data_IF_839708687976
#
_entry.id   IF_839708687976
#
_cell.length_a   1.000
_cell.length_b   1.000
_cell.length_c   1.000
_cell.angle_alpha   90.00
_cell.angle_beta   90.00
_cell.angle_gamma   90.00
#
_symmetry.space_group_name_H-M   'P 1'
#
loop_
_entity.id
_entity.type
_entity.pdbx_description
1 polymer ?
#
# COMPACT_ATOMS: atom_id res chain seq x y z
N UNK A 1 0.68 -7.40 11.00
CA UNK A 1 1.28 -8.42 11.46
C UNK A 1 0.30 -9.52 12.60
N UNK A 2 0.39 -8.77 13.69
CA UNK A 2 -0.42 -9.57 14.58
C UNK A 2 -1.31 -10.62 14.16
N UNK A 3 -2.36 -9.59 14.14
CA UNK A 3 -3.70 -10.58 13.34
C UNK A 3 -3.76 -11.09 12.36
N UNK A 4 -2.68 -10.95 11.18
CA UNK A 4 -2.72 -12.37 10.37
C UNK A 4 -1.84 -13.60 11.24
N UNK A 5 -0.76 -13.65 12.11
CA UNK A 5 -0.29 -14.66 12.58
C UNK A 5 -1.46 -15.36 13.79
N UNK A 6 -2.63 -14.55 14.57
CA UNK A 6 -3.85 -15.48 15.23
C UNK A 6 -4.40 -16.11 14.32
N UNK A 7 -4.27 -15.77 13.10
CA UNK A 7 -5.78 -15.79 12.01
C UNK A 7 -4.22 -17.35 11.65
N UNK A 8 -3.51 -17.29 11.50
CA UNK A 8 -2.70 -18.48 10.46
C UNK A 8 -2.64 -19.74 12.03
N UNK A 9 -2.19 -19.17 13.28
CA UNK A 9 -2.21 -19.88 14.56
C UNK A 9 -3.49 -20.97 14.58
N UNK A 10 -4.75 -20.10 14.11
CA UNK A 10 -5.83 -20.77 14.58
C UNK A 10 -6.34 -21.62 13.46
N UNK A 11 -5.76 -21.19 12.08
CA UNK A 11 -5.76 -22.36 10.90
C UNK A 11 -5.25 -23.90 11.23
N UNK A 12 -3.73 -23.82 11.84
CA UNK A 12 -2.93 -24.81 12.54
C UNK A 12 -3.80 -25.49 13.66
N UNK A 13 -3.99 -25.05 14.06
CA UNK A 13 -5.34 -25.56 15.53
C UNK A 13 -6.40 -26.58 15.15
N UNK A 14 -6.78 -25.55 14.71
CA UNK A 14 -8.33 -25.97 13.56
C UNK A 14 -7.98 -27.38 12.96
N UNK A 15 -7.31 -27.24 11.95
CA UNK A 15 -6.69 -28.25 10.57
C UNK A 15 -5.69 -29.37 11.78
N UNK A 16 -5.01 -29.27 12.23
CA UNK A 16 -4.16 -30.47 12.69
C UNK A 16 -4.62 -30.84 14.24
N UNK A 17 -5.02 -30.27 15.00
CA UNK A 17 -5.84 -30.55 16.32
C UNK A 17 -6.91 -31.03 16.07
N UNK A 18 -7.94 -30.47 15.91
CA UNK A 18 -9.31 -30.27 15.48
C UNK A 18 -9.76 -30.72 14.66
N UNK A 19 -9.02 -31.12 13.72
CA UNK A 19 -9.21 -31.56 12.54
C UNK A 19 -10.47 -30.78 11.60
N UNK A 20 -11.14 -30.24 11.80
CA UNK A 20 -12.11 -29.52 10.94
C UNK A 20 -11.12 -28.34 10.42
N UNK A 21 -11.07 -28.40 8.97
CA UNK A 21 -10.66 -27.43 8.22
C UNK A 21 -11.60 -26.02 7.77
N UNK A 22 -11.49 -24.78 8.28
CA UNK A 22 -11.92 -23.67 8.52
C UNK A 22 -11.64 -23.21 7.19
N UNK A 23 -12.33 -22.89 6.21
CA UNK A 23 -12.53 -22.62 4.85
C UNK A 23 -12.01 -21.01 4.63
N UNK A 24 -12.74 -20.53 5.43
CA UNK A 24 -12.34 -18.56 5.42
C UNK A 24 -11.21 -18.03 5.78
N UNK A 25 -10.21 -19.43 6.40
CA UNK A 25 -8.66 -18.41 6.92
C UNK A 25 -7.86 -18.05 6.16
N UNK A 26 -7.80 -18.50 4.84
CA UNK A 26 -6.97 -18.25 3.86
C UNK A 26 -6.97 -16.66 3.24
N UNK A 27 -8.35 -16.96 2.72
CA UNK A 27 -8.32 -15.66 2.16
C UNK A 27 -8.75 -14.48 3.11
N UNK A 28 -9.26 -14.24 4.52
CA UNK A 28 -9.07 -13.75 5.44
C UNK A 28 -7.56 -13.12 5.75
N UNK A 29 -6.59 -14.44 5.91
CA UNK A 29 -5.16 -13.78 6.09
C UNK A 29 -4.70 -13.05 5.11
N UNK A 30 -5.10 -13.06 3.75
CA UNK A 30 -4.93 -12.78 2.02
C UNK A 30 -5.67 -11.18 2.72
N UNK A 31 -6.59 -10.76 3.29
CA UNK A 31 -7.19 -9.45 3.66
C UNK A 31 -6.27 -8.80 4.20
N UNK A 32 -6.62 -9.55 5.33
CA UNK A 32 -5.74 -8.40 6.40
C UNK A 32 -3.85 -8.11 5.77
N UNK A 33 -3.19 -9.29 5.15
CA UNK A 33 -2.07 -8.60 4.90
C UNK A 33 -2.36 -7.95 3.87
N UNK A 34 -3.17 -7.78 2.94
CA UNK A 34 -3.35 -6.80 1.56
C UNK A 34 -3.29 -5.45 2.47
N UNK A 35 -4.31 -5.28 3.05
CA UNK A 35 -4.80 -4.23 3.94
C UNK A 35 -3.66 -3.79 4.86
N UNK A 36 -3.14 -4.43 5.43
CA UNK A 36 -1.91 -4.29 6.29
C UNK A 36 -0.31 -3.65 5.25
N UNK A 37 -0.34 -4.23 3.63
CA UNK A 37 0.90 -3.52 3.00
C UNK A 37 0.24 -2.25 2.54
N UNK A 38 -1.19 -2.09 1.83
CA UNK A 38 -1.52 -1.10 1.28
C UNK A 38 -1.59 -0.01 2.34
N UNK A 39 -1.84 0.07 3.72
CA UNK A 39 -1.79 0.65 4.60
C UNK A 39 -0.26 1.10 5.23
N UNK A 40 0.36 0.46 5.00
CA UNK A 40 1.45 0.39 5.69
C UNK A 40 2.24 0.95 4.44
N UNK A 41 1.78 1.36 3.41
CA UNK A 41 3.07 1.49 1.99
C UNK A 41 3.00 3.31 2.46
N UNK A 42 2.20 4.25 2.85
CA UNK A 42 1.89 5.40 3.06
C UNK A 42 2.66 5.85 4.49
N UNK A 43 3.35 4.71 5.45
CA UNK A 43 3.85 5.25 6.40
C UNK A 43 5.26 4.68 6.25
N UNK A 44 5.75 3.98 5.35
CA UNK A 44 7.11 3.65 4.78
C UNK A 44 7.27 4.50 4.00
N UNK A 45 6.65 5.43 3.07
CA UNK A 45 7.04 6.65 2.85
C UNK A 45 7.37 7.66 3.83
N UNK A 46 6.51 7.87 4.76
CA UNK A 46 6.67 8.73 5.74
C UNK A 46 8.58 8.64 6.47
N UNK A 47 8.78 7.49 6.83
CA UNK A 47 9.89 6.64 7.53
C UNK A 47 11.22 6.63 6.45
N UNK A 48 11.17 6.90 5.06
CA UNK A 48 12.13 7.13 4.39
C UNK A 48 13.37 5.53 4.29
N UNK A 49 12.03 4.51 4.93
CA UNK A 49 12.79 2.94 4.85
C UNK A 49 12.61 2.74 3.40
N UNK A 50 12.80 3.16 2.49
CA UNK A 50 12.89 2.89 0.64
C UNK A 50 14.54 3.28 0.96
N UNK A 51 15.18 1.81 0.40
CA UNK A 51 16.92 1.67 0.48
C UNK A 51 16.77 2.39 -0.92
N UNK A 52 17.65 3.64 -0.75
CA UNK A 52 17.92 4.54 -1.68
C UNK A 52 19.05 4.01 -1.66
N UNK A 53 19.87 4.21 -3.23
CA UNK A 53 21.71 3.51 -3.23
C UNK A 53 22.37 4.89 -2.92
N UNK A 54 22.79 4.61 -1.78
CA UNK A 54 23.53 5.47 -0.97
C UNK A 54 24.67 5.88 -1.71
N UNK A 55 25.56 4.60 -2.55
CA UNK A 55 26.38 5.21 -2.81
C UNK A 55 26.61 5.97 -4.01
N UNK A 56 25.32 6.30 -4.64
CA UNK A 56 25.64 7.42 -5.73
C UNK A 56 25.23 8.45 -4.98
N UNK A 57 23.95 8.23 -4.54
CA UNK A 57 23.20 9.50 -4.05
C UNK A 57 24.37 10.56 -3.08
N UNK A 58 25.28 9.72 -2.13
CA UNK A 58 25.45 10.51 -1.55
C UNK A 58 27.49 11.55 -1.95
N UNK A 59 27.29 11.12 -2.69
CA UNK A 59 28.68 11.87 -3.74
C UNK A 59 27.76 13.16 -4.26
N UNK A 60 26.66 13.44 -4.39
CA UNK A 60 25.61 14.07 -5.33
C UNK A 60 25.91 15.79 -4.26
N UNK A 61 25.58 16.68 -4.66
CA UNK A 61 25.65 17.59 -4.35
C UNK A 61 24.28 17.93 -3.59
N UNK A 62 23.83 18.55 -2.41
CA UNK A 62 22.73 18.79 -1.72
C UNK A 62 21.45 19.55 -2.88
N UNK A 63 22.01 20.14 -3.75
CA UNK A 63 21.00 21.15 -4.84
C UNK A 63 20.37 19.94 -5.87
N UNK A 64 21.63 18.99 -6.14
CA UNK A 64 21.17 18.26 -7.35
C UNK A 64 20.35 17.06 -6.71
N UNK A 65 20.55 16.35 -5.37
CA UNK A 65 19.93 15.63 -4.91
C UNK A 65 18.66 16.15 -4.67
N UNK A 66 17.79 17.38 -4.31
CA UNK A 66 16.70 17.97 -3.74
C UNK A 66 15.64 17.66 -5.66
N UNK A 67 17.09 18.52 -6.49
CA UNK A 67 16.22 18.56 -7.87
C UNK A 67 15.82 16.99 -8.24
N UNK A 68 16.48 15.87 -7.62
CA UNK A 68 16.16 14.48 -8.65
C UNK A 68 15.14 13.93 -7.35
N UNK A 69 14.86 14.43 -6.36
CA UNK A 69 13.85 13.85 -5.29
C UNK A 69 12.90 14.43 -6.01
N UNK A 70 12.43 16.01 -6.26
CA UNK A 70 11.51 16.44 -7.39
C UNK A 70 11.20 15.88 -8.09
N UNK A 71 12.30 15.75 -8.79
CA UNK A 71 11.47 15.06 -10.34
C UNK A 71 10.87 13.45 -9.79
N UNK A 72 11.75 12.77 -9.34
CA UNK A 72 11.42 11.54 -8.63
C UNK A 72 10.00 11.14 -8.42
N UNK A 73 9.33 12.18 -7.28
CA UNK A 73 8.77 12.54 -7.07
C UNK A 73 7.00 12.47 -7.98
N UNK A 74 7.47 13.56 -8.81
CA UNK A 74 6.75 13.95 -9.37
C UNK A 74 5.89 12.39 -10.25
N UNK A 75 6.92 11.59 -10.74
CA UNK A 75 6.89 10.46 -11.49
C UNK A 75 5.91 9.28 -10.58
N UNK A 76 6.21 9.62 -9.17
CA UNK A 76 5.81 8.83 -8.14
C UNK A 76 4.11 9.28 -8.26
N UNK A 77 4.03 10.65 -8.27
CA UNK A 77 2.54 10.57 -8.20
C UNK A 77 1.63 10.29 -9.15
N UNK A 78 2.35 10.53 -10.36
CA UNK A 78 1.83 10.35 -11.60
C UNK A 78 1.05 9.11 -11.82
N UNK A 79 2.49 7.97 -11.10
CA UNK A 79 1.78 6.65 -10.85
C UNK A 79 0.97 5.93 -9.86
N UNK A 80 0.80 7.17 -8.95
CA UNK A 80 -0.33 6.77 -7.82
C UNK A 80 -1.48 7.68 -8.40
N UNK A 81 -1.75 8.72 -9.03
CA UNK A 81 -2.80 8.93 -9.59
C UNK A 81 -3.77 8.20 -10.67
N UNK A 82 -2.10 7.33 -11.47
CA UNK A 82 -3.23 6.12 -12.08
C UNK A 82 -3.83 5.05 -11.75
N UNK A 83 -2.83 4.71 -11.06
CA UNK A 83 -2.83 3.45 -9.76
C UNK A 83 -4.33 3.65 -9.19
N UNK A 84 -4.34 4.87 -8.22
CA UNK A 84 -5.69 5.83 -7.91
C UNK A 84 -7.02 5.62 -8.95
N UNK A 85 -7.05 6.00 -9.65
CA UNK A 85 -7.90 5.84 -10.93
C UNK A 85 -8.60 4.18 -11.61
N UNK A 86 -7.57 3.86 -11.22
CA UNK A 86 -7.40 2.44 -12.11
C UNK A 86 -8.05 1.09 -10.43
N UNK A 87 -7.70 1.74 -9.06
CA UNK A 87 -8.50 1.31 -8.19
C UNK A 87 -10.06 1.77 -7.76
N UNK A 88 -10.14 3.27 -8.29
CA UNK A 88 -11.52 3.41 -8.37
C UNK A 88 -12.49 2.75 -9.06
N UNK A 89 -12.14 2.98 -10.28
CA UNK A 89 -12.63 1.87 -11.32
C UNK A 89 -13.26 0.34 -11.27
N UNK A 90 -12.11 -0.26 -10.58
CA UNK A 90 -11.90 -1.71 -10.68
C UNK A 90 -13.22 -1.91 -9.09
N UNK A 91 -13.00 -0.77 -8.41
CA UNK A 91 -13.64 -1.11 -7.09
C UNK A 91 -15.10 -0.42 -7.45
N UNK A 92 -15.63 0.18 -8.28
CA UNK A 92 -17.08 0.41 -9.04
C UNK A 92 -17.40 -1.33 -9.66
N UNK A 93 -16.53 -1.08 -11.04
CA UNK A 93 -16.55 -2.89 -11.10
C UNK A 93 -17.24 -3.93 -10.21
N UNK A 94 -16.81 -4.18 -9.30
CA UNK A 94 -16.28 -5.45 -8.46
C UNK A 94 -17.99 -4.69 -7.55
N UNK A 95 -18.73 -3.57 -6.96
CA UNK A 95 -19.67 -3.46 -6.74
C UNK A 95 -21.19 -3.17 -7.52
N UNK A 96 -20.89 -3.02 -8.87
CA UNK A 96 -22.09 -3.58 -9.86
C UNK A 96 -22.25 -4.95 -10.28
N UNK A 97 -20.99 -5.55 -9.97
CA UNK A 97 -20.96 -7.14 -10.70
C UNK A 97 -21.18 -7.96 -9.53
N UNK A 98 -21.55 -7.38 -8.51
CA UNK A 98 -21.59 -8.11 -7.18
C UNK A 98 -20.56 -9.32 -7.09
N UNK A 99 -18.94 -9.14 -7.02
CA UNK A 99 -17.68 -9.75 -7.25
C UNK A 99 -17.08 -10.66 -5.93
N UNK A 100 -17.21 -11.90 -6.44
CA UNK A 100 -16.96 -12.60 -5.76
C UNK A 100 -15.43 -13.55 -5.90
N UNK A 101 -14.66 -13.84 -4.77
CA UNK A 101 -13.77 -14.85 -5.18
C UNK A 101 -14.07 -15.96 -5.28
N UNK A 102 -12.89 -16.34 -6.63
CA UNK A 102 -12.96 -17.93 -6.83
C UNK A 102 -12.50 -18.80 -6.15
N UNK A 103 -12.80 -18.77 -4.89
CA UNK A 103 -12.35 -19.87 -3.87
C UNK A 103 -13.67 -20.58 -3.09
N UNK A 104 -13.38 -21.28 -2.27
CA UNK A 104 -14.59 -21.96 -1.59
C UNK A 104 -15.25 -21.87 -0.72
N UNK A 105 -15.05 -20.77 -0.18
CA UNK A 105 -15.49 -19.79 0.98
C UNK A 105 -16.39 -18.60 -0.55
N UNK A 106 -15.51 -18.16 -0.95
CA UNK A 106 -16.02 -16.92 -2.16
C UNK A 106 -16.62 -15.38 -1.70
N UNK A 107 -15.37 -14.91 -0.60
CA UNK A 107 -16.13 -13.92 0.22
C UNK A 107 -16.07 -12.68 -0.77
N UNK A 108 -16.87 -11.56 -0.75
CA UNK A 108 -17.38 -10.78 -1.84
C UNK A 108 -15.95 -9.56 -1.51
N UNK A 109 -15.85 -9.11 -2.53
CA UNK A 109 -14.05 -8.13 -2.98
C UNK A 109 -14.46 -7.37 -2.60
N UNK A 110 -15.59 -6.64 -2.42
CA UNK A 110 -15.39 -5.07 -2.09
C UNK A 110 -15.49 -4.12 -1.31
N UNK A 111 -14.85 -5.47 0.20
CA UNK A 111 -14.59 -4.75 1.47
C UNK A 111 -12.89 -4.48 1.15
N UNK A 112 -12.21 -5.43 0.92
CA UNK A 112 -10.94 -5.31 0.20
C UNK A 112 -10.26 -4.65 -0.40
N UNK A 113 -11.17 -4.31 -1.60
CA UNK A 113 -10.88 -3.23 -3.11
C UNK A 113 -11.15 -1.68 -2.09
N UNK A 114 -12.10 -1.57 -1.11
CA UNK A 114 -12.96 -0.11 -0.38
C UNK A 114 -11.18 0.11 0.33
N UNK A 115 -10.57 -0.89 0.97
CA UNK A 115 -9.75 -0.46 1.65
C UNK A 115 -8.24 -0.50 0.99
N UNK A 116 -8.12 -1.10 -0.62
CA UNK A 116 -7.00 -0.91 -1.39
C UNK A 116 -7.13 0.57 -1.43
N UNK A 117 -7.94 1.11 -2.12
CA UNK A 117 -8.38 2.37 -2.39
C UNK A 117 -8.32 3.46 -1.19
N UNK A 118 -8.94 3.31 -0.59
CA UNK A 118 -8.59 4.05 0.77
C UNK A 118 -6.40 4.09 1.03
N UNK A 119 -6.04 3.08 0.88
CA UNK A 119 -4.60 3.42 1.27
C UNK A 119 -3.91 3.74 -0.03
N UNK A 120 -4.17 3.72 -1.16
CA UNK A 120 -3.21 4.20 -2.48
C UNK A 120 -3.84 5.73 -1.82
N UNK A 121 -4.80 6.39 -1.91
CA UNK A 121 -5.70 7.70 -1.50
C UNK A 121 -4.51 7.85 -0.30
N UNK A 122 -3.99 7.45 0.72
CA UNK A 122 -3.32 7.99 1.79
C UNK A 122 -1.60 7.98 1.36
N UNK A 123 -1.42 7.11 0.41
CA UNK A 123 0.00 7.51 -0.35
C UNK A 123 -0.03 8.45 -1.23
N UNK A 124 -0.94 8.54 -2.03
CA UNK A 124 -1.06 9.37 -3.05
C UNK A 124 -1.09 11.09 -2.24
N UNK A 125 -1.57 10.96 -1.15
CA UNK A 125 -2.09 12.73 -0.44
C UNK A 125 -0.08 12.44 0.05
N UNK A 126 0.72 11.24 0.87
CA UNK A 126 1.62 11.52 1.44
C UNK A 126 2.71 11.45 0.16
N UNK A 127 2.67 11.64 -1.21
CA UNK A 127 3.46 11.80 -1.75
C UNK A 127 3.57 13.32 -2.25
N UNK A 128 2.44 14.08 -2.40
CA UNK A 128 2.37 15.46 -2.74
C UNK A 128 2.73 16.45 -1.30
N UNK A 129 2.90 15.83 0.27
CA UNK A 129 3.63 16.36 0.89
C UNK A 129 5.08 16.27 0.50
N UNK A 130 5.60 15.00 0.13
CA UNK A 130 7.14 15.07 0.40
C UNK A 130 7.32 15.54 -0.71
N UNK A 131 6.95 15.95 -1.97
CA UNK A 131 7.15 16.55 -3.18
C UNK A 131 7.08 18.21 -3.44
N UNK A 132 6.47 19.17 -2.17
CA UNK A 132 6.17 20.47 -1.23
C UNK A 132 7.25 20.92 -1.18
N UNK A 133 7.68 19.87 0.05
CA UNK A 133 8.94 19.77 0.87
C UNK A 133 10.11 20.13 0.00
N UNK A 134 10.22 18.71 -0.78
CA UNK A 134 11.28 19.00 -1.98
C UNK A 134 11.63 19.87 -2.65
N UNK A 135 10.17 20.44 -3.06
CA UNK A 135 10.38 22.04 -3.71
C UNK A 135 10.97 23.37 -2.87
N UNK A 136 10.22 23.29 -1.69
CA UNK A 136 10.98 24.03 -0.54
C UNK A 136 12.03 24.19 -0.35
N UNK A 137 13.19 22.89 0.06
CA UNK A 137 14.27 22.84 0.05
C UNK A 137 15.14 23.40 -1.10
N UNK A 138 14.20 22.99 -2.35
CA UNK A 138 15.39 23.24 -3.84
C UNK A 138 15.00 25.40 -3.89
N UNK A 139 13.89 25.69 -3.17
CA UNK A 139 13.92 27.37 -3.50
C UNK A 139 14.32 28.00 -2.62
N UNK A 140 15.40 26.98 -1.15
CA UNK A 140 16.01 27.62 -0.05
C UNK A 140 14.79 28.81 0.63
N UNK A 141 13.97 28.09 1.28
CA UNK A 141 12.77 28.36 1.71
C UNK A 141 12.64 27.15 2.85
N UNK A 142 13.27 27.56 3.98
CA UNK A 142 12.67 26.78 5.34
C UNK A 142 11.29 26.76 5.65
N UNK A 143 10.55 25.28 5.72
CA UNK A 143 9.45 25.41 6.37
C UNK A 143 9.44 24.27 7.48
#
# INVERSE_FOLDING_TARGET
>A
VFVMMFILILSFVTRNIINIPLIWIIEMAQFVMTGYYLLGGGYSMITDDHVRMDLIYSKLKDKTKAVLDSLTSVFLIFYLVVLFYGSISSLTYTIETNQRLFTAWAPYVWPIKSIMTFGIGLMLLQSIAIFFKDLAKVLDREI
#
